data_IF_678230551101
#
_entry.id   IF_678230551101
#
_cell.length_a   1.000
_cell.length_b   1.000
_cell.length_c   1.000
_cell.angle_alpha   90.00
_cell.angle_beta   90.00
_cell.angle_gamma   90.00
#
_symmetry.space_group_name_H-M   'P 1'
#
loop_
_entity.id
_entity.type
_entity.pdbx_description
1 polymer ?
#
# COMPACT_ATOMS: atom_id res chain seq x y z
N UNK A 1 -8.36 24.17 -5.64
CA UNK A 1 -8.04 22.70 -5.27
C UNK A 1 -8.92 21.93 -5.68
N UNK A 2 -8.25 20.69 -5.49
CA UNK A 2 -9.21 19.22 -5.65
C UNK A 2 -9.47 18.36 -4.65
N UNK A 3 -10.38 17.50 -4.81
CA UNK A 3 -10.49 16.81 -4.44
C UNK A 3 -10.60 15.29 -4.39
N UNK A 4 -9.62 14.67 -3.61
CA UNK A 4 -9.82 13.01 -3.81
C UNK A 4 -9.73 12.35 -2.58
N UNK A 5 -10.57 11.24 -3.21
CA UNK A 5 -11.15 10.54 -1.82
C UNK A 5 -10.36 9.48 -1.51
N UNK A 6 -9.27 9.42 -2.56
CA UNK A 6 -7.91 8.45 -1.78
C UNK A 6 -6.54 8.80 -2.19
N UNK A 7 -6.09 8.58 -1.21
CA UNK A 7 -4.52 9.19 -1.04
C UNK A 7 -3.67 8.20 -1.72
N UNK A 8 -3.27 8.59 -2.75
CA UNK A 8 -2.13 7.11 -3.92
C UNK A 8 -0.78 7.81 -4.06
N UNK A 9 -0.19 7.14 -3.85
CA UNK A 9 1.44 7.05 -3.83
C UNK A 9 2.16 5.83 -4.74
N UNK A 10 3.03 6.12 -5.94
CA UNK A 10 3.34 5.56 -6.79
C UNK A 10 4.91 5.03 -6.52
N UNK A 11 5.43 3.63 -5.80
CA UNK A 11 6.36 3.33 -4.83
C UNK A 11 7.32 2.83 -5.91
N UNK A 12 8.70 2.80 -6.08
CA UNK A 12 9.72 2.02 -6.65
C UNK A 12 10.59 2.06 -5.65
N UNK A 13 11.24 0.79 -5.39
CA UNK A 13 12.06 0.80 -4.27
C UNK A 13 11.68 -0.21 -3.15
N UNK A 14 11.78 1.28 -1.92
CA UNK A 14 11.31 0.71 -0.66
C UNK A 14 11.09 1.68 0.21
N UNK A 15 9.76 1.37 0.66
CA UNK A 15 9.30 2.97 1.31
C UNK A 15 8.25 2.10 2.71
N UNK A 16 8.56 2.88 4.10
CA UNK A 16 7.93 3.19 4.92
C UNK A 16 7.32 4.13 5.11
N UNK A 17 5.98 3.63 5.39
CA UNK A 17 4.71 4.13 5.58
C UNK A 17 3.64 4.23 6.76
N UNK A 18 3.62 5.35 7.47
CA UNK A 18 2.71 5.59 8.81
C UNK A 18 1.35 6.30 8.14
N UNK A 19 0.25 5.72 8.36
CA UNK A 19 -0.94 6.41 7.93
C UNK A 19 -1.75 6.29 8.88
N UNK A 20 -2.47 7.80 8.81
CA UNK A 20 -3.60 8.09 10.21
C UNK A 20 -4.56 7.30 9.73
N UNK A 21 -5.52 7.10 10.28
CA UNK A 21 -6.84 6.12 9.99
C UNK A 21 -7.67 7.53 9.53
N UNK A 22 -8.27 7.65 8.28
CA UNK A 22 -9.23 7.84 7.88
C UNK A 22 -9.94 6.74 6.92
N UNK A 23 -11.03 6.55 7.16
CA UNK A 23 -11.74 5.30 6.42
C UNK A 23 -12.31 6.05 5.22
N UNK A 24 -12.35 7.63 5.05
CA UNK A 24 -12.93 8.37 3.82
C UNK A 24 -11.71 8.46 3.21
N UNK A 25 -10.73 8.31 2.94
CA UNK A 25 -9.73 8.52 2.52
C UNK A 25 -8.51 7.43 2.02
N UNK A 26 -8.97 6.31 1.92
CA UNK A 26 -7.96 5.30 2.27
C UNK A 26 -6.51 5.56 1.64
N UNK A 27 -4.94 4.95 1.96
CA UNK A 27 -4.12 5.45 1.22
C UNK A 27 -3.80 3.99 0.65
N UNK A 28 -3.45 4.33 -0.84
CA UNK A 28 -3.23 3.34 -1.51
C UNK A 28 -1.64 3.60 -2.21
N UNK A 29 -0.70 2.30 -1.96
CA UNK A 29 0.15 2.43 -2.78
C UNK A 29 0.66 1.71 -3.69
N UNK A 30 0.94 2.23 -4.81
CA UNK A 30 1.11 1.23 -6.13
C UNK A 30 2.15 0.86 -6.46
N UNK A 31 2.56 -0.05 -7.18
CA UNK A 31 3.88 -0.62 -7.85
C UNK A 31 3.35 -0.68 -9.23
N UNK A 32 4.86 -0.45 -9.88
CA UNK A 32 4.61 -1.00 -11.17
C UNK A 32 4.53 -2.16 -11.60
N UNK A 33 4.76 -3.29 -10.66
CA UNK A 33 4.14 -4.44 -11.29
C UNK A 33 2.45 -4.67 -10.94
N UNK A 34 1.79 -3.83 -11.11
CA UNK A 34 0.77 -3.64 -11.23
C UNK A 34 0.18 -4.45 -9.47
N UNK A 35 1.04 -4.27 -8.62
CA UNK A 35 0.37 -4.32 -6.67
C UNK A 35 0.17 -3.12 -6.02
N UNK A 36 -1.01 -3.35 -5.50
CA UNK A 36 -1.56 -2.17 -4.77
C UNK A 36 -1.71 -2.44 -3.37
N UNK A 37 -1.63 -1.73 -2.20
CA UNK A 37 -1.50 -1.72 -1.01
C UNK A 37 -2.43 -0.93 -0.53
N UNK A 38 -3.29 -1.18 -0.15
CA UNK A 38 -4.24 -0.26 0.47
C UNK A 38 -4.20 -0.31 2.22
N UNK A 39 -3.85 0.88 2.37
CA UNK A 39 -3.92 0.87 3.88
C UNK A 39 -5.15 1.93 4.72
N UNK A 40 -5.64 1.42 6.10
CA UNK A 40 -6.56 1.64 6.88
C UNK A 40 -6.11 2.16 8.32
N UNK A 41 -5.08 3.53 8.32
CA UNK A 41 -4.24 4.03 9.38
C UNK A 41 -3.13 2.81 9.79
N UNK A 42 -2.27 2.41 9.17
CA UNK A 42 -1.37 1.60 9.22
C UNK A 42 0.21 1.60 9.45
N UNK A 43 0.68 1.19 10.25
CA UNK A 43 2.49 2.07 9.54
C UNK A 43 2.60 0.30 9.22
N UNK A 44 3.27 0.29 8.15
CA UNK A 44 3.89 -0.86 7.25
C UNK A 44 5.09 -0.54 6.16
N UNK A 45 5.75 -1.51 5.73
CA UNK A 45 6.74 -1.47 4.81
C UNK A 45 6.73 -2.04 3.67
N UNK A 46 6.94 -1.55 3.08
CA UNK A 46 6.72 -2.22 0.98
C UNK A 46 8.38 -1.99 0.19
N UNK A 47 8.61 -3.26 0.12
CA UNK A 47 10.00 -3.03 -0.71
C UNK A 47 9.03 -4.09 -2.32
N UNK A 48 9.24 -2.89 -2.97
CA UNK A 48 9.25 -3.05 -4.46
C UNK A 48 10.05 -2.71 -5.35
N UNK A 49 11.61 -2.96 -5.20
CA UNK A 49 12.54 -2.94 -6.39
C UNK A 49 12.19 -3.43 -7.47
N UNK A 50 12.57 -3.38 -8.43
CA UNK A 50 12.19 -4.00 -9.68
C UNK A 50 13.05 -4.70 -10.34
N UNK A 51 14.46 -5.31 -9.57
CA UNK A 51 14.99 -5.96 -10.01
C UNK A 51 14.72 -7.41 -8.88
N UNK A 52 14.04 -7.11 -7.85
CA UNK A 52 13.43 -8.20 -6.92
C UNK A 52 12.42 -9.18 -7.72
N UNK A 53 13.24 -10.27 -7.30
CA UNK A 53 11.56 -11.51 -7.82
C UNK A 53 10.15 -11.36 -7.48
N UNK A 54 10.28 -10.76 -6.26
CA UNK A 54 8.97 -10.90 -5.47
C UNK A 54 9.12 -9.41 -5.03
N UNK A 55 7.54 -8.89 -4.45
CA UNK A 55 7.51 -7.82 -3.45
C UNK A 55 7.13 -8.58 -2.25
N UNK A 56 7.63 -7.38 -1.17
CA UNK A 56 7.19 -8.09 0.14
C UNK A 56 6.32 -6.93 0.50
N UNK A 57 5.31 -6.79 1.56
CA UNK A 57 4.95 -6.35 2.64
C UNK A 57 4.75 -6.65 3.69
N UNK A 58 5.35 -5.80 5.12
CA UNK A 58 5.77 -6.06 6.04
C UNK A 58 4.33 -5.16 6.93
N UNK A 59 3.63 -5.86 7.65
CA UNK A 59 2.91 -5.11 8.16
C UNK A 59 3.15 -4.63 10.02
N UNK A 60 3.23 -3.66 10.68
CA UNK A 60 3.83 -3.37 11.44
C UNK A 60 2.24 -2.94 12.41
N UNK A 61 1.92 -2.65 12.26
CA UNK A 61 0.23 -2.25 13.33
C UNK A 61 -0.74 -2.08 11.97
N UNK A 62 -1.81 -2.24 12.63
CA UNK A 62 -2.98 -2.44 12.30
C UNK A 62 -3.33 -3.11 10.96
N UNK A 63 -4.12 -2.48 9.87
CA UNK A 63 -4.15 -3.81 8.60
C UNK A 63 -4.42 -2.99 7.39
N UNK A 64 -3.70 -3.70 6.25
CA UNK A 64 -3.32 -3.23 5.10
C UNK A 64 -4.59 -4.58 3.88
N UNK A 65 -5.07 -4.01 3.00
CA UNK A 65 -5.18 -5.20 1.35
C UNK A 65 -4.23 -5.26 0.79
N UNK A 66 -3.48 -6.21 0.67
CA UNK A 66 -3.24 -6.37 -1.28
C UNK A 66 -3.62 -6.75 -2.23
N UNK A 67 -3.10 -5.93 -3.05
CA UNK A 67 -4.63 -6.12 -3.92
C UNK A 67 -3.39 -6.37 -5.55
N UNK A 68 -3.40 -7.63 -6.22
CA UNK A 68 -2.68 -7.87 -7.78
C UNK A 68 -3.82 -8.66 -8.39
N UNK A 69 -4.08 -7.96 -9.56
CA UNK A 69 -4.94 -8.67 -10.45
C UNK A 69 -6.45 -8.37 -10.11
N UNK A 70 -6.92 -9.51 -10.04
CA UNK A 70 -8.26 -9.63 -9.04
C UNK A 70 -7.91 -10.27 -7.82
N UNK A 71 -6.75 -10.50 -7.21
CA UNK A 71 -6.46 -10.89 -6.29
C UNK A 71 -6.44 -10.27 -5.02
N UNK A 72 -7.17 -10.57 -3.82
CA UNK A 72 -7.06 -9.50 -2.46
C UNK A 72 -6.59 -10.37 -1.05
N UNK A 73 -5.59 -9.90 -0.89
CA UNK A 73 -5.61 -10.29 0.51
C UNK A 73 -5.12 -9.55 1.96
N UNK A 74 -5.79 -9.94 2.79
CA UNK A 74 -5.85 -8.91 3.64
C UNK A 74 -4.87 -9.18 5.05
N UNK A 75 -3.84 -8.24 5.47
CA UNK A 75 -2.80 -8.65 6.48
C UNK A 75 -3.27 -7.61 7.90
N UNK A 76 -3.65 -8.73 8.86
CA UNK A 76 -3.91 -7.84 10.37
C UNK A 76 -3.07 -8.03 10.90
#
# INVERSE_FOLDING_TARGET
>A
MFEEKERKVLLSGEGYFEVEADPEHPFCVSTSEGLRVVAYGTKFNVNAYADEPFIEAVLEKGKIDVIRNDERIRLE
#
